data_IF_077911604828
#
_entry.id   IF_077911604828
#
_cell.length_a   1.000
_cell.length_b   1.000
_cell.length_c   1.000
_cell.angle_alpha   90.00
_cell.angle_beta   90.00
_cell.angle_gamma   90.00
#
_symmetry.space_group_name_H-M   'P 1'
#
loop_
_entity.id
_entity.type
_entity.pdbx_description
1 polymer ?
#
# COMPACT_ATOMS: atom_id res chain seq x y z
N UNK A 1 20.10 -16.57 2.40
CA UNK A 1 20.44 -16.69 1.47
C UNK A 1 21.41 -15.58 1.18
N UNK A 2 22.59 -15.93 0.81
CA UNK A 2 23.63 -15.07 -0.11
C UNK A 2 23.44 -14.30 -0.39
N UNK A 3 23.79 -12.48 -0.57
CA UNK A 3 23.05 -11.56 -1.43
C UNK A 3 24.07 -11.99 -2.62
N UNK A 4 22.94 -11.91 -3.88
CA UNK A 4 23.49 -12.20 -5.25
C UNK A 4 24.24 -11.07 -5.78
N UNK A 5 24.03 -10.43 -5.33
CA UNK A 5 25.23 -9.13 -5.52
C UNK A 5 26.35 -9.38 -4.57
N UNK A 6 27.55 -9.43 -5.00
CA UNK A 6 28.94 -9.76 -4.28
C UNK A 6 29.32 -8.56 -3.94
N UNK A 7 29.85 -8.37 -2.11
CA UNK A 7 30.49 -7.44 -1.95
C UNK A 7 29.12 -6.61 -1.01
N UNK A 8 27.75 -6.43 -1.22
CA UNK A 8 26.86 -5.67 -0.50
C UNK A 8 26.96 -5.59 0.65
N UNK A 9 27.01 -4.21 1.66
CA UNK A 9 27.46 -4.06 2.59
C UNK A 9 25.96 -3.69 3.59
N UNK A 10 25.69 -4.01 4.42
CA UNK A 10 25.07 -3.28 5.82
C UNK A 10 24.24 -2.43 5.38
N UNK A 11 25.20 -1.32 4.78
CA UNK A 11 24.90 0.10 4.49
C UNK A 11 24.21 0.83 2.83
N UNK A 12 24.62 -0.68 2.16
CA UNK A 12 23.88 -0.18 1.07
C UNK A 12 22.64 -1.51 1.01
N UNK A 13 22.38 -2.08 1.82
CA UNK A 13 21.44 -3.08 1.85
C UNK A 13 20.17 -1.94 2.38
N UNK A 14 20.45 -1.04 3.33
CA UNK A 14 19.39 0.18 3.95
C UNK A 14 19.37 1.38 3.03
N UNK A 15 20.31 1.66 1.62
CA UNK A 15 19.85 2.62 0.97
C UNK A 15 19.09 1.90 -0.13
N UNK A 16 19.21 0.61 -0.35
CA UNK A 16 18.25 0.04 -1.34
C UNK A 16 17.19 -0.02 -1.26
N UNK A 17 16.78 -0.19 0.55
CA UNK A 17 15.15 -0.30 0.87
C UNK A 17 14.58 1.38 0.93
N UNK A 18 15.56 1.68 1.60
CA UNK A 18 15.50 3.48 1.52
C UNK A 18 14.86 4.08 0.47
N UNK A 19 15.61 3.87 -0.71
CA UNK A 19 15.15 4.37 -2.12
C UNK A 19 13.74 3.71 -2.70
N UNK A 20 12.99 2.59 -2.68
CA UNK A 20 11.75 2.53 -2.72
C UNK A 20 10.91 3.19 -2.11
N UNK A 21 11.34 3.92 -1.20
CA UNK A 21 10.30 4.88 -0.12
C UNK A 21 10.98 6.45 -0.68
N UNK A 22 12.10 6.47 -1.54
CA UNK A 22 12.11 8.28 -2.19
C UNK A 22 11.11 7.37 -3.47
N UNK A 23 11.21 6.80 -4.16
CA UNK A 23 10.59 6.40 -5.13
C UNK A 23 8.83 6.70 -5.10
N UNK A 24 8.45 6.53 -4.11
CA UNK A 24 7.18 6.46 -3.51
C UNK A 24 6.36 7.84 -3.18
N UNK A 25 7.47 8.33 -2.59
CA UNK A 25 7.38 10.09 -1.86
C UNK A 25 7.29 11.06 -3.15
N UNK A 26 7.70 10.68 -4.53
CA UNK A 26 7.81 11.31 -5.78
C UNK A 26 6.88 11.33 -6.57
N UNK A 27 6.47 9.50 -6.78
CA UNK A 27 5.42 9.95 -7.78
C UNK A 27 3.98 10.61 -7.88
N UNK A 28 3.44 10.43 -6.60
CA UNK A 28 1.87 11.11 -6.50
C UNK A 28 1.38 11.73 -7.22
N UNK A 29 2.08 13.66 -7.25
CA UNK A 29 2.14 14.53 -7.58
C UNK A 29 2.19 14.33 -9.43
N UNK A 30 3.51 14.37 -10.29
CA UNK A 30 3.38 13.61 -11.34
C UNK A 30 1.96 12.88 -11.53
N UNK A 31 2.11 11.51 -11.10
CA UNK A 31 1.24 10.56 -11.44
C UNK A 31 -0.33 11.41 -11.47
N UNK A 32 -0.84 12.21 -10.85
CA UNK A 32 -2.18 13.17 -10.31
C UNK A 32 -2.20 13.99 -11.46
N UNK A 33 -1.36 14.61 -12.09
CA UNK A 33 -1.40 15.22 -13.87
C UNK A 33 -1.34 14.52 -14.80
N UNK A 34 -0.97 13.26 -14.71
CA UNK A 34 -1.01 12.24 -15.98
C UNK A 34 -2.53 11.41 -16.06
N UNK A 35 -2.61 11.09 -14.40
CA UNK A 35 -4.06 10.41 -14.62
C UNK A 35 -5.19 11.39 -15.03
N UNK A 36 -4.75 12.93 -15.13
CA UNK A 36 -6.42 13.88 -14.87
C UNK A 36 -6.24 13.96 -16.82
N UNK A 37 -4.98 13.86 -17.72
CA UNK A 37 -4.68 14.04 -18.76
C UNK A 37 -5.19 12.76 -19.94
N UNK A 38 -4.84 11.64 -19.32
CA UNK A 38 -4.45 10.28 -20.23
C UNK A 38 -6.12 9.18 -19.44
N UNK A 39 -6.70 9.89 -18.24
CA UNK A 39 -7.25 9.05 -17.84
C UNK A 39 -6.76 7.62 -16.58
N UNK A 40 -7.81 7.19 -15.75
CA UNK A 40 -7.11 6.11 -14.65
C UNK A 40 -6.64 5.15 -15.35
N UNK A 41 -7.38 4.04 -15.91
CA UNK A 41 -7.08 2.92 -16.47
C UNK A 41 -5.52 3.31 -17.50
N UNK A 42 -5.64 4.28 -18.26
CA UNK A 42 -4.44 4.28 -19.11
C UNK A 42 -3.32 5.04 -18.59
N UNK A 43 -3.50 5.46 -17.18
CA UNK A 43 -2.13 5.86 -16.86
C UNK A 43 -2.21 4.32 -15.83
N UNK A 44 -2.73 3.60 -15.17
CA UNK A 44 -2.07 2.24 -14.98
C UNK A 44 -1.50 1.76 -15.77
N UNK A 45 -1.97 1.44 -16.83
CA UNK A 45 -1.46 0.30 -18.35
C UNK A 45 -0.18 1.01 -18.79
N UNK A 46 -0.19 2.40 -18.81
CA UNK A 46 1.52 2.75 -19.30
C UNK A 46 2.36 2.67 -18.39
N UNK A 47 2.04 3.44 -17.27
CA UNK A 47 2.89 3.49 -16.00
C UNK A 47 3.14 1.88 -15.85
N UNK A 48 2.60 0.53 -15.86
CA UNK A 48 3.16 -0.34 -15.51
C UNK A 48 4.67 -1.02 -16.52
N UNK A 49 4.94 -0.02 -17.52
CA UNK A 49 6.14 -0.31 -17.91
C UNK A 49 7.60 0.03 -17.03
N UNK A 50 7.14 0.72 -16.28
CA UNK A 50 8.15 1.17 -14.71
C UNK A 50 8.48 -0.14 -13.35
N UNK A 51 7.06 -0.74 -13.20
CA UNK A 51 7.77 -1.99 -12.23
C UNK A 51 8.25 -3.23 -13.17
N UNK A 52 8.21 -3.33 -14.36
CA UNK A 52 8.45 -4.45 -15.16
C UNK A 52 9.95 -3.90 -15.65
N UNK A 53 10.29 -3.02 -15.81
CA UNK A 53 11.50 -2.48 -16.08
C UNK A 53 12.62 -2.32 -15.16
N UNK A 54 11.84 -2.32 -13.40
CA UNK A 54 12.23 -2.85 -12.34
C UNK A 54 12.74 -4.06 -11.97
N UNK A 55 11.78 -5.00 -12.25
CA UNK A 55 12.11 -6.41 -12.59
C UNK A 55 13.21 -6.89 -13.28
N UNK A 56 13.29 -6.41 -14.66
CA UNK A 56 14.22 -6.83 -15.64
C UNK A 56 15.27 -6.58 -15.14
N UNK A 57 15.62 -5.05 -14.60
CA UNK A 57 17.21 -4.93 -14.01
C UNK A 57 17.20 -5.89 -13.08
N UNK A 58 16.48 -5.96 -12.12
CA UNK A 58 17.18 -7.46 -11.27
C UNK A 58 17.15 -8.43 -11.20
N UNK A 59 16.28 -9.16 -12.46
CA UNK A 59 16.86 -9.98 -13.04
C UNK A 59 18.21 -10.23 -13.80
N UNK A 60 18.37 -9.06 -14.86
CA UNK A 60 19.69 -9.16 -15.70
C UNK A 60 20.91 -8.63 -14.90
N UNK A 61 20.79 -7.62 -14.33
CA UNK A 61 22.05 -6.78 -13.45
C UNK A 61 21.94 -6.74 -12.26
N UNK A 62 23.38 -7.39 -11.45
CA UNK A 62 23.78 -7.28 -10.39
C UNK A 62 24.97 -6.78 -9.94
N UNK A 63 24.54 -5.40 -10.06
CA UNK A 63 25.17 -4.46 -9.35
C UNK A 63 24.74 -3.55 -8.07
N UNK A 64 24.75 -3.36 -7.08
CA UNK A 64 24.74 -2.38 -6.24
C UNK A 64 23.58 -1.25 -7.07
N UNK A 65 24.41 -0.40 -7.48
CA UNK A 65 23.58 1.18 -8.68
C UNK A 65 22.44 0.35 -8.88
N UNK A 66 22.42 -0.43 -9.68
CA UNK A 66 21.12 -1.02 -10.84
C UNK A 66 20.28 -1.39 -9.70
N UNK A 67 20.48 -2.10 -8.46
CA UNK A 67 19.09 -2.53 -7.53
C UNK A 67 19.01 -0.89 -6.91
N UNK A 68 19.71 -0.24 -7.11
CA UNK A 68 19.17 1.45 -6.33
C UNK A 68 18.38 1.77 -7.52
N UNK A 69 18.33 1.54 -8.60
CA UNK A 69 17.79 2.13 -9.56
C UNK A 69 16.57 1.64 -9.96
N UNK A 70 16.40 0.14 -10.10
CA UNK A 70 15.48 -0.31 -9.66
C UNK A 70 14.27 -0.39 -8.45
N UNK A 71 15.06 -0.56 -7.35
CA UNK A 71 14.10 -0.41 -5.86
C UNK A 71 13.61 1.16 -6.34
N UNK A 72 14.45 2.49 -6.33
CA UNK A 72 13.56 3.60 -7.04
C UNK A 72 12.27 3.41 -7.88
N UNK A 73 12.20 2.53 -9.09
CA UNK A 73 11.36 2.36 -9.94
C UNK A 73 10.09 1.74 -9.18
N UNK A 74 10.54 0.40 -8.67
CA UNK A 74 9.15 -0.42 -8.33
C UNK A 74 9.26 0.88 -6.92
N UNK A 75 9.43 1.78 -6.35
CA UNK A 75 8.79 2.96 -4.96
C UNK A 75 8.31 3.77 -6.10
N UNK A 76 8.35 4.44 -7.24
CA UNK A 76 7.85 5.20 -8.48
C UNK A 76 5.98 4.76 -8.31
N UNK A 77 6.17 3.10 -8.86
CA UNK A 77 5.20 2.40 -9.38
C UNK A 77 4.28 2.10 -8.03
N UNK A 78 4.56 1.91 -6.87
CA UNK A 78 3.91 1.85 -5.61
C UNK A 78 3.05 3.03 -5.13
N UNK A 79 3.93 4.39 -5.63
CA UNK A 79 3.15 5.59 -5.48
C UNK A 79 2.07 5.88 -6.37
N UNK A 80 2.31 5.31 -7.84
CA UNK A 80 1.50 5.83 -8.75
C UNK A 80 0.03 4.95 -8.50
N UNK A 81 -0.03 3.48 -8.07
CA UNK A 81 -0.93 2.20 -7.48
C UNK A 81 -1.29 2.97 -6.19
N UNK A 82 -1.15 3.22 -5.24
CA UNK A 82 -1.92 3.42 -4.34
C UNK A 82 -2.57 5.15 -4.26
N UNK A 83 -2.36 6.26 -5.60
CA UNK A 83 -2.87 7.31 -5.99
C UNK A 83 -3.85 6.75 -7.30
N UNK A 84 -3.81 5.79 -7.99
CA UNK A 84 -4.71 6.01 -8.94
C UNK A 84 -5.65 4.51 -8.70
N UNK A 85 -4.79 4.07 -8.27
CA UNK A 85 -6.17 2.66 -7.56
C UNK A 85 -7.10 2.73 -6.93
N UNK A 86 -7.36 3.38 -6.01
CA UNK A 86 -8.46 4.10 -5.07
C UNK A 86 -9.02 4.80 -5.95
N UNK A 87 -8.88 5.99 -6.24
CA UNK A 87 -9.70 6.80 -7.39
C UNK A 87 -10.61 5.95 -8.71
N UNK A 88 -9.81 5.08 -9.07
CA UNK A 88 -10.38 4.06 -10.30
C UNK A 88 -11.52 3.03 -9.39
N UNK A 89 -11.40 2.69 -8.81
CA UNK A 89 -12.27 1.94 -7.65
C UNK A 89 -13.11 2.70 -7.43
N UNK A 90 -12.90 3.99 -6.79
CA UNK A 90 -14.12 5.07 -6.29
C UNK A 90 -14.93 5.52 -7.33
N UNK A 91 -14.59 5.53 -8.64
CA UNK A 91 -15.39 6.29 -9.71
C UNK A 91 -16.11 4.96 -10.18
N UNK A 92 -15.58 3.87 -10.67
CA UNK A 92 -16.19 2.62 -11.34
C UNK A 92 -17.82 1.90 -10.38
N UNK A 93 -17.32 2.01 -8.95
CA UNK A 93 -17.77 0.94 -7.79
C UNK A 93 -18.96 1.93 -7.87
N UNK A 94 -20.21 1.00 -7.15
CA UNK A 94 -21.89 1.54 -6.89
C UNK A 94 -21.19 2.08 -5.60
N UNK A 95 -22.01 3.09 -4.70
CA UNK A 95 -21.87 3.25 -3.59
C UNK A 95 -22.03 2.44 -2.64
N UNK A 96 -22.97 1.21 -2.76
CA UNK A 96 -23.24 0.18 -1.77
C UNK A 96 -22.20 -0.84 -1.86
N UNK A 97 -21.29 -0.67 -2.75
CA UNK A 97 -19.96 -1.85 -2.41
C UNK A 97 -18.93 -1.24 -2.69
N UNK A 98 -18.65 -0.21 -2.61
CA UNK A 98 -17.41 1.09 -2.81
C UNK A 98 -16.18 0.73 -1.74
N UNK A 99 -17.35 0.86 -0.60
CA UNK A 99 -16.49 0.28 1.19
C UNK A 99 -15.78 -0.52 0.51
N UNK A 100 -16.10 -1.86 0.37
CA UNK A 100 -16.10 -3.64 0.34
C UNK A 100 -14.36 -3.62 -0.87
N UNK A 101 -14.68 -2.91 -2.16
CA UNK A 101 -13.74 -2.68 -2.96
C UNK A 101 -12.03 -1.82 -2.67
N UNK A 102 -12.70 -0.96 -1.82
CA UNK A 102 -11.16 -0.18 -1.28
C UNK A 102 -10.67 -0.98 0.32
N UNK A 103 -11.98 -1.92 0.80
CA UNK A 103 -10.80 -2.37 1.91
C UNK A 103 -10.26 -3.87 0.46
N UNK A 104 -10.72 -4.29 0.11
CA UNK A 104 -10.26 -5.59 -1.11
C UNK A 104 -9.15 -5.35 -1.72
N UNK A 105 -8.98 -4.13 -2.32
CA UNK A 105 -7.19 -3.81 -2.38
C UNK A 105 -6.17 -3.55 -0.83
N UNK A 106 -6.80 -2.97 0.10
CA UNK A 106 -5.67 -3.49 1.37
C UNK A 106 -5.40 -4.87 1.38
N UNK A 107 -6.30 -5.42 1.78
CA UNK A 107 -6.38 -7.15 1.65
C UNK A 107 -5.36 -7.98 0.71
N UNK A 108 -5.80 -7.42 -0.65
CA UNK A 108 -4.49 -7.33 -1.83
C UNK A 108 -3.11 -7.60 -1.53
N UNK A 109 -3.17 -6.14 -1.01
CA UNK A 109 -1.83 -5.32 -0.86
C UNK A 109 -0.96 -6.73 0.83
N UNK A 110 -1.41 -6.63 1.33
CA UNK A 110 -0.69 -7.97 2.39
C UNK A 110 -0.94 -9.27 1.84
N UNK A 111 -1.53 -10.17 0.90
CA UNK A 111 -1.21 -11.33 0.04
C UNK A 111 -0.18 -11.08 -0.52
N UNK A 112 0.39 -9.93 -1.11
CA UNK A 112 1.32 -9.77 -2.38
C UNK A 112 2.33 -10.01 -1.01
N UNK A 113 2.35 -8.88 0.10
CA UNK A 113 3.55 -9.46 1.12
C UNK A 113 3.61 -10.64 1.51
N UNK A 114 2.40 -11.64 1.85
CA UNK A 114 2.67 -13.08 2.60
C UNK A 114 2.88 -14.16 0.91
N UNK A 115 2.67 -13.32 -0.07
CA UNK A 115 3.38 -14.82 -1.38
C UNK A 115 4.66 -14.04 -1.40
N UNK A 116 5.37 -13.30 -0.87
CA UNK A 116 6.79 -13.23 -1.17
C UNK A 116 7.45 -13.69 0.12
N UNK A 117 6.37 -13.69 0.89
CA UNK A 117 7.36 -14.34 2.52
C UNK A 117 7.19 -16.11 2.86
N UNK A 118 5.87 -16.68 1.68
CA UNK A 118 5.82 -17.67 1.25
C UNK A 118 6.91 -18.40 -0.21
N UNK A 119 6.59 -17.61 -0.70
CA UNK A 119 7.76 -18.05 -2.25
C UNK A 119 9.11 -18.13 -1.96
N UNK A 120 9.36 -16.66 -1.83
CA UNK A 120 10.93 -16.27 -1.24
C UNK A 120 12.08 -17.20 -0.40
N UNK A 121 11.25 -17.99 0.84
CA UNK A 121 12.48 -18.88 1.26
C UNK A 121 12.76 -20.51 0.31
N UNK A 122 11.85 -20.42 -0.69
CA UNK A 122 11.87 -21.79 -1.25
C UNK A 122 12.30 -21.42 -2.70
N UNK A 123 12.57 -20.41 -3.29
CA UNK A 123 13.52 -20.16 -4.82
C UNK A 123 14.70 -19.47 -5.11
N UNK A 124 14.98 -19.69 -5.96
CA UNK A 124 16.30 -18.84 -6.40
C UNK A 124 16.21 -17.64 -6.08
N UNK A 125 16.94 -16.11 -6.01
CA UNK A 125 16.46 -14.73 -5.90
C UNK A 125 15.89 -14.37 -7.46
N UNK A 126 16.77 -15.06 -8.52
CA UNK A 126 16.29 -14.96 -9.77
C UNK A 126 14.96 -15.13 -10.34
N UNK A 127 14.34 -17.15 -9.47
CA UNK A 127 13.17 -16.99 -9.68
C UNK A 127 11.85 -16.28 -9.02
N UNK A 128 12.40 -16.09 -8.05
CA UNK A 128 11.40 -15.14 -7.14
C UNK A 128 11.21 -13.31 -7.97
N UNK A 129 12.30 -13.68 -8.64
CA UNK A 129 12.18 -11.83 -9.36
C UNK A 129 11.27 -12.24 -10.60
N UNK A 130 11.17 -13.44 -11.13
CA UNK A 130 10.95 -13.55 -12.45
C UNK A 130 8.95 -13.98 -11.78
N UNK A 131 9.08 -14.40 -11.02
CA UNK A 131 7.55 -14.83 -10.59
C UNK A 131 7.20 -13.46 -9.96
N UNK A 132 7.48 -12.80 -9.77
CA UNK A 132 7.09 -11.18 -9.07
C UNK A 132 7.01 -10.71 -10.21
N UNK A 133 7.78 -10.03 -11.03
CA UNK A 133 7.75 -9.66 -12.31
C UNK A 133 6.56 -9.95 -13.27
N UNK A 134 6.11 -11.38 -13.00
CA UNK A 134 4.93 -11.96 -14.16
C UNK A 134 3.67 -11.61 -13.41
N UNK A 135 3.91 -11.02 -12.48
CA UNK A 135 2.44 -10.00 -11.87
C UNK A 135 2.12 -8.73 -12.64
N UNK A 136 3.59 -8.43 -13.16
CA UNK A 136 2.94 -6.63 -14.01
C UNK A 136 2.12 -7.19 -15.49
N UNK A 137 2.90 -8.28 -15.82
CA UNK A 137 2.11 -8.89 -17.48
C UNK A 137 1.03 -9.53 -17.27
N UNK A 138 0.40 -10.23 -16.35
CA UNK A 138 -0.90 -10.46 -15.55
C UNK A 138 -2.00 -9.40 -15.73
N UNK A 139 -1.15 -8.28 -14.86
CA UNK A 139 -2.23 -7.11 -14.98
C UNK A 139 -2.43 -6.48 -16.01
N UNK A 140 -1.31 -6.20 -16.80
CA UNK A 140 -1.31 -5.71 -18.33
C UNK A 140 -2.41 -6.93 -18.95
N UNK A 141 -1.96 -7.91 -18.91
CA UNK A 141 -3.10 -7.81 -19.87
C UNK A 141 -4.20 -7.90 -19.24
N UNK A 142 -4.87 -8.40 -18.10
CA UNK A 142 -6.24 -8.52 -17.48
C UNK A 142 -6.93 -7.11 -17.74
N UNK A 143 -6.23 -5.98 -17.01
CA UNK A 143 -6.55 -4.69 -16.84
C UNK A 143 -6.76 -4.12 -17.79
N UNK A 144 -6.23 -4.41 -19.28
CA UNK A 144 -6.92 -3.85 -20.70
C UNK A 144 -8.35 -4.30 -20.98
N UNK A 145 -8.96 -5.17 -20.43
CA UNK A 145 -10.45 -5.42 -20.74
C UNK A 145 -11.14 -4.65 -20.15
N UNK A 146 -10.92 -4.08 -18.79
CA UNK A 146 -11.46 -3.10 -17.80
C UNK A 146 -11.97 -1.53 -18.67
N UNK A 147 -13.14 -1.05 -18.42
CA UNK A 147 -13.22 0.24 -19.08
C UNK A 147 -12.61 1.24 -18.52
N UNK A 148 -12.64 2.49 -18.95
CA UNK A 148 -12.13 3.85 -18.31
C UNK A 148 -13.08 3.88 -17.74
N UNK A 149 -12.96 5.11 -16.45
CA UNK A 149 -13.96 5.13 -15.52
C UNK A 149 -15.29 6.00 -16.35
N UNK A 150 -16.47 5.83 -15.98
CA UNK A 150 -17.46 6.74 -16.52
C UNK A 150 -17.57 8.67 -16.23
N UNK A 151 -16.80 8.31 -15.22
CA UNK A 151 -16.44 10.39 -14.25
C UNK A 151 -15.38 10.67 -15.09
N UNK A 152 -14.34 10.17 -15.40
CA UNK A 152 -13.05 10.49 -16.33
C UNK A 152 -13.67 10.92 -18.33
N UNK A 153 -14.54 9.78 -18.79
CA UNK A 153 -15.06 9.95 -19.70
C UNK A 153 -15.69 10.99 -19.86
N UNK A 154 -16.82 11.25 -19.22
CA UNK A 154 -17.76 12.63 -18.86
C UNK A 154 -16.69 13.60 -18.88
N UNK A 155 -16.25 13.90 -18.00
CA UNK A 155 -15.01 15.05 -18.09
C UNK A 155 -14.83 15.37 -19.52
N UNK A 156 -14.36 14.45 -20.17
CA UNK A 156 -13.49 14.54 -21.76
C UNK A 156 -14.60 14.90 -22.33
N UNK A 157 -15.65 15.39 -22.34
CA UNK A 157 -16.83 15.33 -23.24
C UNK A 157 -17.14 14.09 -24.23
N UNK A 158 -16.99 13.04 -23.38
CA UNK A 158 -17.31 11.41 -24.20
C UNK A 158 -17.93 11.07 -23.52
N UNK A 159 -19.70 11.41 -23.52
CA UNK A 159 -20.69 10.63 -22.90
C UNK A 159 -21.42 9.36 -23.56
N UNK A 160 -21.01 8.90 -24.54
CA UNK A 160 -21.40 7.75 -25.14
C UNK A 160 -20.11 6.56 -25.14
N UNK A 161 -19.08 7.02 -24.73
CA UNK A 161 -17.75 6.16 -24.30
C UNK A 161 -18.30 5.54 -23.04
N UNK A 162 -18.56 7.14 -21.85
CA UNK A 162 -18.72 6.71 -20.78
C UNK A 162 -20.04 5.67 -20.39
N UNK A 163 -21.57 5.78 -21.41
CA UNK A 163 -22.60 5.49 -21.37
C UNK A 163 -22.16 3.60 -21.62
N UNK A 164 -21.20 3.35 -22.51
CA UNK A 164 -20.66 2.12 -22.48
C UNK A 164 -20.04 1.73 -21.60
N UNK A 165 -19.23 1.93 -20.81
CA UNK A 165 -18.35 2.01 -19.79
C UNK A 165 -19.31 1.81 -18.71
N UNK A 166 -20.16 2.44 -18.01
CA UNK A 166 -21.31 2.45 -17.24
C UNK A 166 -21.85 0.76 -17.60
N UNK A 167 -22.84 0.75 -18.65
CA UNK A 167 -23.39 -0.16 -19.02
C UNK A 167 -22.60 -1.41 -19.47
N UNK A 168 -20.85 -1.75 -19.26
CA UNK A 168 -20.01 -2.67 -19.13
C UNK A 168 -20.09 -3.14 -17.21
N UNK A 169 -20.07 -1.80 -16.54
CA UNK A 169 -20.23 -1.94 -15.25
C UNK A 169 -20.98 -2.40 -14.56
N UNK A 170 -22.74 -2.44 -14.89
CA UNK A 170 -23.77 -2.28 -14.68
C UNK A 170 -24.61 -3.35 -14.60
N UNK A 171 -24.14 -3.80 -16.17
CA UNK A 171 -25.13 -4.54 -16.92
C UNK A 171 -26.03 -4.14 -17.66
N UNK A 172 -26.49 -4.84 -18.18
CA UNK A 172 -27.96 -3.96 -19.12
C UNK A 172 -29.58 -3.90 -18.12
N UNK A 173 -29.08 -2.69 -17.62
CA UNK A 173 -30.23 -2.15 -16.69
C UNK A 173 -30.60 -1.11 -16.91
N UNK A 174 -32.59 -0.40 -16.61
CA UNK A 174 -33.00 0.55 -17.39
C UNK A 174 -32.28 2.13 -16.83
N UNK A 175 -31.24 1.17 -15.13
CA UNK A 175 -30.73 3.02 -14.35
C UNK A 175 -29.53 3.58 -15.28
N UNK A 176 -28.80 2.93 -15.90
CA UNK A 176 -27.99 3.43 -16.63
C UNK A 176 -28.07 4.73 -16.96
N UNK A 177 -28.89 5.17 -18.38
CA UNK A 177 -29.01 6.45 -18.20
C UNK A 177 -29.37 7.36 -17.11
N UNK A 178 -29.89 6.95 -16.17
CA UNK A 178 -30.33 7.74 -15.18
C UNK A 178 -28.83 8.12 -14.29
N UNK A 179 -28.27 7.01 -13.86
CA UNK A 179 -26.45 6.91 -13.40
C UNK A 179 -25.62 8.16 -13.93
N UNK A 180 -25.82 8.38 -15.56
CA UNK A 180 -24.51 8.37 -16.48
C UNK A 180 -25.52 10.16 -16.23
N UNK A 181 -26.23 10.35 -15.81
CA UNK A 181 -26.85 11.79 -15.67
C UNK A 181 -26.83 12.52 -14.64
N UNK A 182 -26.82 11.40 -13.78
CA UNK A 182 -25.99 11.95 -12.05
C UNK A 182 -24.21 12.46 -12.55
N UNK A 183 -24.31 11.64 -13.06
CA UNK A 183 -22.40 11.73 -13.29
C UNK A 183 -22.38 12.91 -13.94
N UNK A 184 -22.59 13.31 -14.72
CA UNK A 184 -23.18 14.21 -15.96
C UNK A 184 -23.04 15.92 -14.92
N UNK A 185 -24.35 15.55 -13.91
CA UNK A 185 -24.44 16.64 -13.59
C UNK A 185 -23.38 17.09 -12.32
N UNK A 186 -22.70 16.15 -11.87
CA UNK A 186 -21.57 16.48 -10.97
C UNK A 186 -20.61 17.19 -11.25
N UNK A 187 -19.82 16.05 -12.19
CA UNK A 187 -18.47 16.57 -13.09
C UNK A 187 -18.42 18.33 -13.76
N UNK A 188 -20.01 18.57 -14.39
CA UNK A 188 -20.53 19.66 -14.48
C UNK A 188 -20.53 21.01 -13.32
N UNK A 189 -20.65 20.38 -12.31
CA UNK A 189 -20.48 20.98 -10.58
C UNK A 189 -19.27 21.64 -10.22
N UNK A 190 -18.37 20.49 -10.25
CA UNK A 190 -17.02 20.11 -9.76
C UNK A 190 -16.33 20.81 -11.19
N UNK A 191 -16.29 21.06 -12.29
CA UNK A 191 -15.68 21.99 -13.31
C UNK A 191 -15.85 23.25 -13.53
N UNK A 192 -17.19 23.64 -12.69
CA UNK A 192 -17.59 24.78 -12.87
C UNK A 192 -16.78 25.63 -11.38
N UNK A 193 -16.57 24.69 -10.59
CA UNK A 193 -15.73 24.98 -9.13
C UNK A 193 -14.45 24.65 -8.99
N UNK A 194 -12.91 24.93 -9.99
CA UNK A 194 -11.99 24.26 -10.42
C UNK A 194 -11.42 24.57 -8.71
N UNK A 195 -11.36 23.76 -8.32
CA UNK A 195 -10.31 24.02 -6.81
C UNK A 195 -8.98 23.90 -7.23
N UNK A 196 -8.00 24.67 -6.68
CA UNK A 196 -6.61 25.01 -7.15
C UNK A 196 -6.28 24.29 -5.69
N UNK A 197 -5.11 23.87 -6.00
CA UNK A 197 -3.56 23.63 -4.13
C UNK A 197 -3.71 25.06 -3.68
N UNK A 198 -3.90 26.08 -3.74
CA UNK A 198 -4.21 27.16 -3.47
C UNK A 198 -5.00 27.04 -2.13
N UNK A 199 -6.54 26.87 -2.70
CA UNK A 199 -7.45 26.39 -1.79
C UNK A 199 -7.98 25.31 -0.75
N UNK A 200 -6.77 24.44 -0.69
CA UNK A 200 -6.33 23.39 0.46
C UNK A 200 -5.44 24.26 1.49
N UNK A 201 -4.89 25.64 1.53
CA UNK A 201 -5.16 26.39 2.29
C UNK A 201 -5.53 27.82 1.98
N UNK A 202 -6.44 27.69 1.81
CA UNK A 202 -7.81 28.91 2.08
C UNK A 202 -8.62 29.20 2.91
N UNK A 203 -8.78 28.25 3.34
CA UNK A 203 -9.71 28.44 4.83
C UNK A 203 -9.11 27.54 5.80
N UNK A 204 -9.76 28.19 7.13
CA UNK A 204 -9.42 26.98 8.28
C UNK A 204 -9.88 26.46 8.63
N UNK A 205 -10.96 25.95 7.80
CA UNK A 205 -11.06 24.29 7.70
C UNK A 205 -10.42 23.27 6.76
N UNK A 206 -10.08 23.97 5.55
CA UNK A 206 -8.69 23.08 4.78
C UNK A 206 -7.34 23.41 5.27
N UNK A 207 -7.40 24.29 5.91
CA UNK A 207 -5.51 23.95 6.64
C UNK A 207 -5.56 23.23 7.72
N UNK A 208 -7.07 22.94 8.66
CA UNK A 208 -6.86 21.79 9.68
C UNK A 208 -6.97 20.31 9.26
N UNK A 209 -7.49 20.54 8.07
CA UNK A 209 -7.47 19.09 7.26
C UNK A 209 -6.48 18.56 6.93
N UNK A 210 -5.55 19.42 6.30
CA UNK A 210 -4.01 19.29 5.83
C UNK A 210 -3.15 18.88 6.87
N UNK A 211 -3.11 19.65 7.78
CA UNK A 211 -2.44 19.75 9.10
C UNK A 211 -2.69 17.73 9.72
N UNK A 212 -4.04 17.63 9.86
CA UNK A 212 -4.68 16.44 10.61
C UNK A 212 -4.31 15.41 9.50
N UNK A 213 -4.33 15.20 8.19
CA UNK A 213 -4.49 14.05 7.39
C UNK A 213 -2.52 14.17 7.11
N UNK A 214 -1.81 15.13 7.35
CA UNK A 214 -0.20 15.44 7.43
C UNK A 214 0.22 15.00 8.47
N UNK A 215 -0.24 14.84 9.46
CA UNK A 215 0.35 14.63 10.78
C UNK A 215 -0.12 12.89 10.92
N UNK A 216 -1.10 12.52 10.62
CA UNK A 216 -1.55 11.26 10.57
C UNK A 216 -0.84 10.34 9.84
N UNK A 217 -0.76 11.06 8.59
CA UNK A 217 0.14 10.47 7.76
C UNK A 217 2.07 10.28 7.75
N UNK A 218 2.29 11.00 8.83
CA UNK A 218 3.65 10.88 8.93
C UNK A 218 3.48 9.86 10.59
N UNK A 219 2.87 10.27 11.54
CA UNK A 219 2.81 8.97 12.90
C UNK A 219 2.36 7.82 12.24
N UNK A 220 1.68 7.49 11.26
CA UNK A 220 1.33 6.12 10.60
C UNK A 220 2.91 5.42 10.16
N UNK A 221 3.68 6.15 9.27
CA UNK A 221 4.98 5.95 8.98
C UNK A 221 5.97 5.59 10.42
N UNK A 222 5.89 6.63 11.25
CA UNK A 222 6.62 6.50 12.08
C UNK A 222 6.55 5.14 13.36
N UNK A 223 5.06 4.66 13.12
CA UNK A 223 5.09 3.37 13.44
C UNK A 223 5.79 2.68 13.62
N UNK A 224 6.81 2.38 12.44
CA UNK A 224 7.55 1.41 12.08
C UNK A 224 7.26 0.21 11.29
N UNK A 225 5.95 0.19 10.64
CA UNK A 225 5.63 -0.66 10.12
C UNK A 225 7.09 -0.81 8.55
N UNK A 226 6.98 -0.06 8.22
CA UNK A 226 7.87 0.53 6.66
C UNK A 226 9.04 -0.80 7.13
N UNK A 227 9.79 -0.71 8.06
CA UNK A 227 11.36 -1.09 9.17
C UNK A 227 10.68 -2.70 9.41
N UNK A 228 9.41 -2.76 10.05
CA UNK A 228 9.14 -4.70 10.04
C UNK A 228 8.80 -5.65 9.02
N UNK A 229 8.20 -4.85 7.61
CA UNK A 229 8.54 -5.49 6.74
C UNK A 229 9.39 -5.21 5.85
N UNK A 230 10.51 -5.03 6.21
CA UNK A 230 11.74 -5.12 5.24
C UNK A 230 12.68 -6.14 6.49
N UNK A 231 12.75 -5.76 7.91
CA UNK A 231 13.97 -6.07 8.46
C UNK A 231 13.61 -7.08 9.42
N UNK A 232 12.23 -7.49 9.68
CA UNK A 232 11.45 -8.83 10.44
C UNK A 232 12.46 -9.46 10.34
N UNK A 233 13.12 -10.58 8.88
CA UNK A 233 13.74 -11.85 8.99
C UNK A 233 15.00 -11.69 9.53
N UNK A 234 15.44 -10.35 9.79
CA UNK A 234 17.14 -10.04 10.36
C UNK A 234 17.10 -9.73 11.48
N UNK A 235 15.71 -8.83 11.85
CA UNK A 235 16.15 -8.85 13.24
C UNK A 235 15.41 -9.61 14.27
N UNK A 236 15.05 -10.56 13.93
CA UNK A 236 14.36 -11.70 15.00
C UNK A 236 15.37 -12.39 15.34
N UNK A 237 15.67 -12.71 16.58
CA UNK A 237 16.89 -13.44 17.26
C UNK A 237 16.42 -14.96 16.26
N UNK A 238 17.32 -15.43 16.29
CA UNK A 238 17.66 -16.47 15.77
C UNK A 238 17.13 -17.52 17.11
N UNK A 239 16.74 -18.66 16.65
CA UNK A 239 15.61 -19.65 17.30
C UNK A 239 14.79 -19.10 18.11
N UNK A 240 14.23 -17.88 17.89
CA UNK A 240 13.09 -16.85 18.77
C UNK A 240 12.12 -17.64 19.19
N UNK A 241 11.39 -18.80 18.69
CA UNK A 241 10.47 -20.03 19.08
C UNK A 241 11.25 -21.46 18.42
N UNK A 242 11.66 -21.84 19.75
CA UNK A 242 11.67 -23.39 19.61
C UNK A 242 11.44 -23.97 18.07
N UNK A 243 11.98 -24.88 17.53
CA UNK A 243 11.73 -25.64 16.65
C UNK A 243 11.07 -24.74 15.45
N UNK A 244 10.65 -23.23 15.40
CA UNK A 244 10.24 -22.06 14.22
C UNK A 244 11.34 -21.79 13.45
N UNK A 245 11.58 -21.29 11.89
CA UNK A 245 12.23 -21.20 11.45
C UNK A 245 12.22 -19.46 11.37
N UNK A 246 12.75 -18.99 11.09
CA UNK A 246 12.63 -16.89 11.01
C UNK A 246 11.77 -17.18 9.42
N UNK A 247 11.91 -17.77 8.58
CA UNK A 247 10.99 -17.70 7.64
C UNK A 247 9.79 -18.00 7.54
N UNK A 248 9.37 -19.51 8.78
CA UNK A 248 7.74 -19.41 9.10
C UNK A 248 7.61 -18.14 10.13
N UNK A 249 8.41 -17.63 10.55
CA UNK A 249 8.00 -16.41 11.49
C UNK A 249 7.48 -15.25 10.57
N UNK A 250 8.02 -14.69 9.73
CA UNK A 250 7.66 -14.08 9.03
C UNK A 250 6.31 -13.82 7.99
N UNK A 251 6.11 -15.58 7.56
CA UNK A 251 5.20 -16.51 6.74
C UNK A 251 3.25 -16.01 7.91
N UNK A 252 4.08 -16.19 9.23
CA UNK A 252 3.41 -15.82 10.00
C UNK A 252 2.30 -14.66 10.58
N UNK A 253 3.46 -13.07 10.63
CA UNK A 253 3.30 -12.22 10.92
C UNK A 253 2.30 -11.16 9.48
N UNK A 254 3.23 -11.85 8.31
CA UNK A 254 1.83 -11.87 6.85
C UNK A 254 0.53 -12.46 6.86
N UNK A 255 0.25 -13.54 7.53
CA UNK A 255 -0.83 -14.18 7.76
C UNK A 255 -1.27 -13.00 8.80
N UNK A 256 -0.73 -12.83 9.63
CA UNK A 256 -1.75 -11.82 10.74
C UNK A 256 -2.16 -10.49 10.22
N UNK A 257 -1.27 -9.67 9.35
CA UNK A 257 -1.71 -8.99 8.40
C UNK A 257 -3.25 -9.10 8.05
N UNK A 258 -2.94 -9.76 6.69
CA UNK A 258 -4.04 -10.39 6.08
C UNK A 258 -5.33 -10.74 7.10
N UNK A 259 -5.71 -11.32 8.13
CA UNK A 259 -6.44 -11.46 8.64
C UNK A 259 -7.13 -9.93 9.67
N UNK A 260 -5.91 -9.38 9.84
CA UNK A 260 -6.03 -8.25 11.02
C UNK A 260 -6.80 -7.38 9.85
N UNK A 261 -6.01 -7.11 8.75
CA UNK A 261 -7.27 -6.14 7.65
C UNK A 261 -8.50 -6.68 7.36
N UNK A 262 -8.56 -7.94 7.20
CA UNK A 262 -10.14 -8.66 7.19
C UNK A 262 -11.13 -7.94 8.61
N UNK A 263 -10.82 -8.42 8.90
CA UNK A 263 -11.63 -7.78 10.89
C UNK A 263 -11.09 -6.65 10.78
N UNK A 264 -10.64 -5.76 10.21
CA UNK A 264 -10.80 -4.67 10.63
C UNK A 264 -11.44 -3.35 10.09
N UNK A 265 -12.59 -3.82 8.65
CA UNK A 265 -13.24 -3.87 7.78
C UNK A 265 -14.55 -3.81 8.91
N UNK A 266 -14.62 -4.87 9.06
CA UNK A 266 -15.67 -5.30 10.23
C UNK A 266 -15.87 -4.59 11.17
N UNK A 267 -14.81 -3.86 12.12
CA UNK A 267 -14.66 -3.47 13.10
C UNK A 267 -15.21 -2.00 12.67
N UNK A 268 -14.53 -1.44 11.74
CA UNK A 268 -14.69 0.11 11.56
C UNK A 268 -16.19 0.88 11.45
N UNK A 269 -17.35 -0.20 10.58
CA UNK A 269 -18.44 0.29 11.17
C UNK A 269 -19.26 0.16 12.57
N UNK A 270 -18.21 -0.60 12.93
CA UNK A 270 -19.32 -0.95 14.70
C UNK A 270 -18.73 0.10 16.03
N UNK A 271 -17.30 0.10 15.57
CA UNK A 271 -16.69 0.87 16.89
C UNK A 271 -16.17 2.34 16.47
N UNK A 272 -16.41 2.39 15.08
CA UNK A 272 -15.96 3.73 14.93
C UNK A 272 -14.52 4.57 14.55
N UNK A 273 -14.12 5.41 13.82
CA UNK A 273 -12.43 5.15 13.19
C UNK A 273 -12.16 5.70 14.24
N UNK A 274 -12.22 6.71 14.89
CA UNK A 274 -11.59 7.39 16.07
C UNK A 274 -10.93 6.70 17.39
N UNK A 275 -12.17 6.01 17.67
CA UNK A 275 -11.68 4.24 18.97
C UNK A 275 -10.33 3.76 18.71
N UNK A 276 -10.41 3.11 17.03
CA UNK A 276 -9.58 2.30 16.75
C UNK A 276 -8.36 2.79 16.30
N UNK A 277 -8.41 4.43 16.32
CA UNK A 277 -6.59 4.71 16.01
C UNK A 277 -6.18 4.88 16.80
N UNK A 278 -6.80 5.05 18.20
CA UNK A 278 -6.34 5.41 19.52
C UNK A 278 -5.80 3.98 19.75
N UNK A 279 -6.70 3.25 19.64
CA UNK A 279 -6.57 1.53 20.41
C UNK A 279 -5.12 1.12 19.31
N UNK A 280 -5.07 1.36 17.92
CA UNK A 280 -4.12 0.69 17.30
C UNK A 280 -3.01 1.62 17.22
N UNK A 281 -3.26 2.77 17.89
CA UNK A 281 -1.90 3.56 18.65
C UNK A 281 -1.19 3.15 19.71
N UNK A 282 -2.24 3.21 20.09
CA UNK A 282 -1.18 2.32 22.08
C UNK A 282 -0.83 1.10 21.86
N UNK A 283 -1.58 0.31 21.16
CA UNK A 283 -0.98 -0.94 20.85
C UNK A 283 -0.08 -1.47 20.20
N UNK A 284 0.62 -0.33 18.98
CA UNK A 284 1.55 -0.58 18.40
C UNK A 284 2.62 0.08 19.26
N UNK A 285 2.68 1.40 19.91
CA UNK A 285 3.49 1.62 20.98
C UNK A 285 4.17 1.22 22.22
N UNK A 286 2.84 0.49 22.59
CA UNK A 286 3.26 -0.95 23.59
C UNK A 286 4.26 -2.33 23.13
N UNK A 287 3.69 -2.12 21.92
CA UNK A 287 4.47 -3.52 21.44
C UNK A 287 5.52 -3.18 20.68
N UNK A 288 5.88 -2.01 20.51
CA UNK A 288 7.65 -1.55 20.09
C UNK A 288 7.66 -0.94 21.19
N UNK A 289 7.49 -0.38 22.16
CA UNK A 289 8.21 -0.44 23.12
C UNK A 289 8.84 -1.69 24.00
N UNK A 290 7.85 -2.38 24.09
CA UNK A 290 8.09 -3.81 24.58
C UNK A 290 9.33 -4.61 23.69
N UNK A 291 9.23 -4.64 22.59
CA UNK A 291 10.34 -5.34 21.56
C UNK A 291 11.51 -4.45 22.09
N UNK A 292 11.66 -3.19 21.90
CA UNK A 292 13.02 -2.09 22.65
C UNK A 292 13.24 -2.43 23.48
N UNK A 293 12.72 -2.97 25.05
CA UNK A 293 12.87 -3.04 25.90
C UNK A 293 14.00 -4.37 26.13
N UNK A 294 13.31 -5.15 24.78
CA UNK A 294 14.02 -6.43 25.04
C UNK A 294 14.99 -6.63 24.38
N UNK A 295 15.71 -5.55 23.00
CA UNK A 295 16.58 -5.64 22.55
C UNK A 295 17.83 -4.80 23.52
N UNK A 296 17.08 -3.81 24.16
CA UNK A 296 17.86 -3.09 25.09
C UNK A 296 18.43 -3.99 26.15
N UNK A 297 17.92 -4.75 26.77
CA UNK A 297 18.61 -5.68 28.08
C UNK A 297 18.91 -6.83 27.42
N UNK A 298 19.32 -7.50 25.78
CA UNK A 298 20.13 -8.36 25.56
C UNK A 298 21.08 -7.65 24.88
N UNK A 299 21.60 -6.52 24.88
CA UNK A 299 22.00 -5.58 23.80
C UNK A 299 23.25 -4.97 25.06
N UNK A 300 22.82 -4.50 25.92
CA UNK A 300 23.37 -3.95 27.08
C UNK A 300 23.39 -4.41 28.60
N UNK A 301 22.82 -5.13 28.69
CA UNK A 301 22.98 -5.62 30.15
C UNK A 301 23.18 -7.08 30.22
N UNK A 302 23.73 -7.28 31.34
CA UNK A 302 24.25 -8.49 31.34
C UNK A 302 23.80 -9.79 32.18
N UNK A 303 21.74 -9.18 31.59
CA UNK A 303 20.75 -9.91 32.37
C UNK A 303 20.95 -11.05 31.02
N UNK A 304 20.18 -12.24 31.11
CA UNK A 304 20.18 -13.50 30.09
C UNK A 304 18.67 -13.51 29.98
N UNK A 305 18.26 -13.07 28.58
CA UNK A 305 16.72 -12.99 28.23
C UNK A 305 16.88 -13.97 27.49
N UNK A 306 17.64 -14.88 27.40
CA UNK A 306 17.41 -16.17 26.36
C UNK A 306 16.45 -17.27 25.97
N UNK A 307 15.77 -17.12 27.98
CA UNK A 307 14.40 -17.60 27.80
C UNK A 307 13.12 -16.92 27.54
N UNK A 308 13.34 -15.63 26.97
CA UNK A 308 12.46 -14.59 26.43
C UNK A 308 12.66 -14.61 25.40
N UNK A 309 13.62 -15.29 24.28
CA UNK A 309 13.66 -14.85 22.78
C UNK A 309 12.67 -15.22 21.85
N UNK A 310 11.23 -15.23 22.78
CA UNK A 310 10.30 -15.36 21.71
C UNK A 310 9.46 -14.29 21.87
N UNK A 311 10.14 -13.24 23.04
CA UNK A 311 8.79 -12.38 22.98
C UNK A 311 9.00 -11.19 21.84
N UNK A 312 10.26 -10.84 21.29
CA UNK A 312 10.48 -9.87 20.10
C UNK A 312 9.50 -10.60 19.10
N UNK A 313 9.12 -11.64 18.58
CA UNK A 313 8.28 -12.05 18.08
C UNK A 313 6.50 -11.75 18.17
N UNK A 314 6.47 -12.25 19.27
CA UNK A 314 5.02 -11.91 20.04
C UNK A 314 4.76 -10.28 19.96
N UNK A 315 5.61 -9.73 20.24
CA UNK A 315 5.61 -8.44 19.83
C UNK A 315 5.03 -7.68 18.75
N UNK A 316 6.33 -8.07 17.83
CA UNK A 316 5.73 -7.53 15.89
C UNK A 316 4.48 -8.04 15.63
N UNK A 317 4.10 -9.50 15.95
CA UNK A 317 2.35 -10.07 16.04
C UNK A 317 1.47 -9.51 16.16
N UNK A 318 2.05 -8.58 17.83
CA UNK A 318 1.12 -7.98 18.44
C UNK A 318 0.70 -6.19 17.54
N UNK A 319 2.18 -5.61 17.46
CA UNK A 319 2.05 -4.82 16.37
C UNK A 319 1.23 -4.30 14.72
N UNK A 320 1.78 -6.03 14.42
CA UNK A 320 0.84 -5.78 13.13
C UNK A 320 -0.36 -6.06 13.32
N UNK A 321 -1.07 -6.76 14.53
CA UNK A 321 -2.43 -6.88 14.32
C UNK A 321 -3.17 -5.53 14.62
N UNK A 322 -2.41 -4.89 15.68
CA UNK A 322 -2.64 -3.23 16.08
C UNK A 322 -2.85 -2.42 14.60
N UNK A 323 -1.84 -2.58 14.22
CA UNK A 323 -1.57 -1.36 12.71
C UNK A 323 -2.83 -1.55 11.56
N UNK A 324 -2.50 -3.19 11.25
CA UNK A 324 -3.83 -3.41 10.48
C UNK A 324 -5.19 -2.83 10.55
N UNK A 325 -5.55 -3.34 12.28
CA UNK A 325 -6.63 -2.90 12.38
C UNK A 325 -6.99 -1.26 12.61
N UNK A 326 -6.41 -0.33 12.59
CA UNK A 326 -6.92 0.79 12.82
C UNK A 326 -5.93 1.73 11.78
N UNK A 327 -4.71 2.17 12.50
CA UNK A 327 -3.51 3.04 11.44
C UNK A 327 -3.67 2.49 10.27
N UNK A 328 -3.53 1.57 10.14
CA UNK A 328 -3.20 1.08 8.44
C UNK A 328 -4.50 1.91 7.53
N UNK A 329 -5.71 0.76 7.67
CA UNK A 329 -7.20 1.79 6.67
C UNK A 329 -7.54 2.75 7.47
N UNK A 330 -7.58 3.84 8.35
CA UNK A 330 -7.88 4.74 8.98
C UNK A 330 -7.32 5.84 8.01
N UNK A 331 -6.00 5.89 7.68
CA UNK A 331 -5.13 6.92 7.85
C UNK A 331 -5.77 7.48 6.38
N UNK A 332 -5.81 6.11 5.78
CA UNK A 332 -6.44 5.91 4.19
C UNK A 332 -7.73 6.68 3.91
N UNK A 333 -8.24 6.38 4.60
CA UNK A 333 -9.75 6.78 4.18
C UNK A 333 -10.78 8.28 4.85
N UNK A 334 -9.65 8.35 6.15
CA UNK A 334 -10.33 10.22 6.10
C UNK A 334 -9.26 10.69 5.35
N UNK A 335 -8.07 10.73 4.43
CA UNK A 335 -7.92 11.19 3.35
C UNK A 335 -9.09 11.67 2.41
N UNK A 336 -9.80 10.32 2.02
CA UNK A 336 -11.12 10.58 0.66
C UNK A 336 -12.32 10.94 1.42
N UNK A 337 -12.67 11.22 3.30
CA UNK A 337 -13.68 11.88 3.76
C UNK A 337 -13.70 13.29 3.96
N UNK A 338 -12.18 13.91 3.78
CA UNK A 338 -12.14 15.17 4.19
C UNK A 338 -11.98 16.02 3.26
N UNK A 339 -11.41 15.66 2.29
CA UNK A 339 -11.12 16.37 0.75
C UNK A 339 -11.91 15.85 -0.54
#
# INVERSE_FOLDING_TARGET
PESPVPGMTTDDTSWMISLMYFGNLFSPIPCGYIMEAIGRKNTLLFLNVIPLASWLLIIFTKTVLWLYIARFMAGLWLGIVYTVVPIYLGEIAEPRVRGSLSTFFAIMTYVGVLFEYVVGPFVSYDNLAITSGMFCIIFFVTFTFMPETPYYLVKMNKSEEAREALFWLRGDTPDVDVELKKIENAVSQQMANKGTIKDLFATRANKKAVITVGVLSILQRLSGIGAMIAYTSVTLPKGAIHHVTTHQCVIVLGSVWVFSTLISSFLVDRLGRKILLIVSALGCGVATFLAGTWFLLDAKTDIDVTSLNWAPFACFLLHGFFYSIGLNPIVTTIKGEVF
#
